data_IF_533351715566
#
_entry.id   IF_533351715566
#
_cell.length_a   1.000
_cell.length_b   1.000
_cell.length_c   1.000
_cell.angle_alpha   90.00
_cell.angle_beta   90.00
_cell.angle_gamma   90.00
#
_symmetry.space_group_name_H-M   'P 1'
#
loop_
_entity.id
_entity.type
_entity.pdbx_description
1 polymer ?
#
# COMPACT_ATOMS: atom_id res chain seq x y z
N UNK A 1 4.48 2.68 -3.52
CA UNK A 1 4.28 0.85 -3.15
C UNK A 1 4.85 0.73 -2.08
N UNK A 2 4.37 -0.54 -0.85
CA UNK A 2 4.35 -0.42 0.54
C UNK A 2 4.56 -1.43 0.71
N UNK A 3 5.31 -2.70 1.44
CA UNK A 3 5.41 -4.06 0.93
C UNK A 3 6.21 -4.67 1.96
N UNK A 4 5.88 -5.80 2.85
CA UNK A 4 6.22 -6.36 3.61
C UNK A 4 7.82 -7.40 3.06
N UNK A 5 8.89 -6.83 2.46
CA UNK A 5 9.92 -7.93 1.80
C UNK A 5 10.52 -7.26 2.51
N UNK A 6 11.81 -8.86 2.72
CA UNK A 6 13.52 -8.34 3.10
C UNK A 6 13.84 -7.40 1.70
N UNK A 7 15.28 -6.64 2.36
CA UNK A 7 16.16 -6.17 1.68
C UNK A 7 16.86 -6.98 0.11
N UNK A 8 17.15 -8.18 1.07
CA UNK A 8 17.82 -9.26 0.07
C UNK A 8 16.79 -9.73 -1.17
N UNK A 9 15.51 -10.19 -1.03
CA UNK A 9 14.69 -10.71 -1.53
C UNK A 9 14.30 -9.42 -2.27
N UNK A 10 13.72 -8.42 -1.89
CA UNK A 10 13.64 -7.20 -3.01
C UNK A 10 14.32 -6.55 -3.94
N UNK A 11 15.91 -7.05 -4.05
CA UNK A 11 17.08 -6.58 -4.50
C UNK A 11 17.38 -7.68 -5.49
N UNK A 12 16.66 -8.84 -5.29
CA UNK A 12 17.06 -9.98 -6.68
C UNK A 12 15.41 -10.13 -7.30
N UNK A 13 14.27 -9.40 -7.11
CA UNK A 13 13.41 -9.43 -7.86
C UNK A 13 12.88 -8.43 -8.32
N UNK A 14 13.37 -7.18 -7.87
CA UNK A 14 13.19 -5.69 -8.56
C UNK A 14 13.32 -5.57 -9.84
N UNK A 15 14.93 -6.46 -10.23
CA UNK A 15 15.23 -5.80 -11.66
C UNK A 15 14.72 -7.10 -12.78
N UNK A 16 13.93 -8.44 -11.69
CA UNK A 16 13.16 -9.56 -12.56
C UNK A 16 11.85 -9.19 -13.23
N UNK A 17 10.53 -8.11 -12.06
CA UNK A 17 9.28 -7.83 -12.49
C UNK A 17 9.10 -6.80 -12.70
N UNK A 18 9.03 -6.48 -14.22
CA UNK A 18 9.35 -5.10 -14.53
C UNK A 18 7.88 -4.25 -14.32
N UNK A 19 6.68 -5.03 -14.04
CA UNK A 19 5.25 -4.19 -13.07
C UNK A 19 6.11 -3.59 -11.60
N UNK A 20 7.11 -3.77 -10.82
CA UNK A 20 7.87 -3.18 -9.78
C UNK A 20 7.79 -1.56 -10.54
N UNK A 21 8.33 -1.34 -11.38
CA UNK A 21 9.13 -0.33 -12.23
C UNK A 21 7.58 0.78 -12.60
N UNK A 22 6.58 0.52 -12.14
CA UNK A 22 5.49 1.46 -12.18
C UNK A 22 4.72 1.88 -11.26
N UNK A 23 5.72 1.32 -10.04
CA UNK A 23 5.42 2.54 -9.02
C UNK A 23 6.28 3.44 -9.20
N UNK A 24 6.56 4.70 -8.55
CA UNK A 24 6.92 6.19 -8.62
C UNK A 24 8.52 6.01 -7.37
N UNK A 25 7.72 5.13 -6.15
CA UNK A 25 8.88 4.95 -5.11
C UNK A 25 8.37 3.88 -4.40
N UNK A 26 8.91 3.44 -3.38
CA UNK A 26 8.72 1.73 -3.00
C UNK A 26 9.15 2.52 -1.21
N UNK A 27 8.24 1.78 -0.05
CA UNK A 27 8.62 1.72 0.87
C UNK A 27 8.56 -0.05 1.48
N UNK A 28 10.01 -0.52 1.87
CA UNK A 28 10.22 -1.86 1.58
C UNK A 28 10.75 -2.34 3.25
N UNK A 29 9.53 -3.45 3.64
CA UNK A 29 9.84 -3.35 5.34
C UNK A 29 11.42 -4.09 5.43
N UNK A 30 12.00 -4.40 5.07
CA UNK A 30 12.94 -4.95 5.39
C UNK A 30 14.20 -3.89 5.01
N UNK A 31 13.99 -2.86 4.25
CA UNK A 31 15.19 -1.35 4.44
C UNK A 31 14.90 -0.92 6.09
N UNK A 32 13.10 -0.11 6.06
CA UNK A 32 12.95 0.34 7.00
C UNK A 32 12.65 -0.02 8.26
N UNK A 33 13.24 -1.75 8.63
CA UNK A 33 13.62 -2.03 10.07
C UNK A 33 11.24 -1.95 10.44
N UNK A 34 10.36 -1.89 10.26
CA UNK A 34 9.19 -1.95 10.46
C UNK A 34 8.37 -2.67 9.48
N UNK A 35 7.38 -3.26 9.65
CA UNK A 35 6.29 -3.93 8.78
C UNK A 35 4.48 -3.69 9.02
N UNK A 36 4.06 -3.83 8.14
CA UNK A 36 2.71 -4.11 8.24
C UNK A 36 2.01 -4.84 9.17
N UNK A 37 1.20 -4.29 10.49
CA UNK A 37 0.67 -3.82 10.11
C UNK A 37 0.77 -2.21 11.31
N UNK A 38 2.29 -2.34 11.57
CA UNK A 38 2.89 -1.04 12.68
C UNK A 38 2.01 0.31 12.02
N UNK A 39 1.78 1.09 12.60
CA UNK A 39 1.12 2.12 11.81
C UNK A 39 2.38 3.16 11.80
N UNK A 40 3.51 2.60 12.12
CA UNK A 40 4.80 3.75 11.49
C UNK A 40 4.99 3.65 9.97
N UNK A 41 4.85 2.78 9.77
CA UNK A 41 5.16 2.26 8.11
C UNK A 41 4.04 2.98 7.16
N UNK A 42 3.01 3.01 7.64
CA UNK A 42 1.97 3.98 6.79
C UNK A 42 2.53 5.48 7.38
N UNK A 43 2.76 5.61 8.35
CA UNK A 43 3.03 7.08 8.22
C UNK A 43 4.37 7.43 7.69
N UNK A 44 5.40 6.68 7.80
CA UNK A 44 6.21 7.02 6.80
C UNK A 44 6.24 6.86 5.16
N UNK A 45 5.24 5.81 4.67
CA UNK A 45 4.96 5.85 3.47
C UNK A 45 4.17 7.24 3.25
N UNK A 46 3.41 8.06 3.85
CA UNK A 46 2.55 8.93 3.54
C UNK A 46 3.61 10.39 3.16
N UNK A 47 4.46 10.44 4.34
CA UNK A 47 5.47 10.82 4.33
C UNK A 47 6.87 11.18 3.00
N UNK A 48 6.61 10.01 3.06
CA UNK A 48 7.98 10.15 2.14
C UNK A 48 7.36 10.34 0.04
N UNK A 49 5.98 9.83 0.05
CA UNK A 49 5.23 9.71 -1.16
C UNK A 49 4.92 11.18 -1.42
N UNK A 50 4.62 11.91 -0.15
CA UNK A 50 4.05 13.53 0.38
C UNK A 50 2.53 13.24 -0.28
N UNK A 51 1.87 12.67 0.23
CA UNK A 51 0.66 12.27 0.13
C UNK A 51 -0.23 11.89 1.42
N UNK A 52 -1.47 12.87 0.97
CA UNK A 52 -2.66 13.03 2.58
C UNK A 52 -3.23 11.42 2.97
N UNK A 53 -3.21 11.16 3.72
CA UNK A 53 -4.52 9.99 4.73
C UNK A 53 -5.58 10.05 3.88
N UNK A 54 -6.10 10.59 3.89
CA UNK A 54 -7.52 11.16 3.38
C UNK A 54 -7.83 11.13 1.75
N UNK A 55 -7.07 11.08 1.09
CA UNK A 55 -6.14 11.34 -0.41
C UNK A 55 -5.66 9.46 -0.71
N UNK A 56 -5.51 8.87 0.03
CA UNK A 56 -4.68 7.89 -0.08
C UNK A 56 -5.66 6.67 -0.33
N UNK A 57 -5.09 5.50 -1.31
CA UNK A 57 -6.17 4.41 -1.18
C UNK A 57 -5.11 3.40 -0.95
N UNK A 58 -5.43 2.12 -0.04
CA UNK A 58 -4.25 1.35 0.41
C UNK A 58 -5.00 -0.07 -0.16
N UNK A 59 -4.44 -0.74 -0.81
CA UNK A 59 -5.06 -2.31 -1.10
C UNK A 59 -3.85 -3.25 -0.72
N UNK A 60 -4.37 -4.01 -0.05
CA UNK A 60 -3.69 -5.28 0.79
C UNK A 60 -4.78 -6.87 1.17
N UNK A 61 -4.49 -8.21 0.68
CA UNK A 61 -5.05 -9.34 1.24
C UNK A 61 -5.05 -9.27 2.29
N UNK A 62 -4.32 -8.56 3.66
CA UNK A 62 -4.36 -9.09 4.81
C UNK A 62 -5.29 -8.14 5.34
N UNK A 63 -6.26 -8.53 6.05
CA UNK A 63 -7.46 -7.59 6.88
C UNK A 63 -6.81 -6.79 7.90
N UNK A 64 -5.75 -7.15 8.60
CA UNK A 64 -5.11 -6.70 9.93
C UNK A 64 -4.40 -5.44 9.22
N UNK A 65 -3.87 -5.33 7.42
CA UNK A 65 -2.99 -3.98 7.45
C UNK A 65 -3.85 -3.19 7.13
N UNK A 66 -5.14 -3.53 6.46
CA UNK A 66 -6.21 -2.80 5.71
C UNK A 66 -7.02 -1.95 7.37
N UNK A 67 -7.31 -2.70 8.14
CA UNK A 67 -7.66 -1.90 9.51
C UNK A 67 -6.65 -1.02 9.87
N UNK A 68 -5.36 -1.49 10.20
CA UNK A 68 -4.21 -0.31 10.67
C UNK A 68 -4.29 0.82 9.48
N UNK A 69 -4.44 0.48 8.01
CA UNK A 69 -4.60 2.23 7.54
C UNK A 69 -5.70 2.56 7.71
N UNK A 70 -7.09 1.82 7.76
CA UNK A 70 -8.34 2.45 8.02
C UNK A 70 -8.01 3.35 9.09
N UNK A 71 -7.00 2.97 10.47
CA UNK A 71 -7.04 3.26 11.64
C UNK A 71 -6.41 4.99 11.81
N UNK A 72 -5.70 5.28 10.16
CA UNK A 72 -4.79 6.46 10.04
C UNK A 72 -5.31 7.36 9.04
N UNK A 73 -6.44 7.19 8.66
CA UNK A 73 -7.29 7.70 7.87
C UNK A 73 -7.34 7.26 6.25
N UNK A 74 -6.50 6.79 6.11
CA UNK A 74 -6.10 5.97 4.73
C UNK A 74 -7.63 5.47 4.05
N UNK A 75 -7.51 5.31 2.66
CA UNK A 75 -9.21 4.35 2.50
C UNK A 75 -8.05 2.92 2.06
N UNK A 76 -8.63 2.02 3.13
CA UNK A 76 -8.21 0.49 3.30
C UNK A 76 -9.15 0.13 2.13
N UNK A 77 -8.50 -0.74 1.34
CA UNK A 77 -9.60 -1.90 0.81
C UNK A 77 -8.91 -3.22 0.78
N UNK A 78 -9.65 -4.22 1.05
CA UNK A 78 -9.62 -6.16 1.77
C UNK A 78 -9.53 -5.97 -0.17
N UNK A 79 -7.99 -6.57 -0.63
CA UNK A 79 -8.16 -7.56 -1.74
C UNK A 79 -8.73 -9.07 -1.72
N UNK A 80 -9.98 -9.22 -2.54
CA UNK A 80 -10.31 -10.44 -2.46
C UNK A 80 -10.63 -10.86 -3.91
N UNK A 81 -9.79 -10.20 -4.91
CA UNK A 81 -10.15 -10.56 -6.62
C UNK A 81 -10.46 -9.50 -6.70
N UNK A 82 -10.29 -9.80 -8.54
CA UNK A 82 -9.88 -8.54 -9.18
C UNK A 82 -11.55 -7.49 -9.58
N UNK A 83 -12.43 -8.28 -9.65
CA UNK A 83 -14.00 -8.09 -9.79
C UNK A 83 -14.19 -6.99 -8.64
N UNK A 84 -14.19 -7.30 -7.63
CA UNK A 84 -14.51 -6.91 -6.39
C UNK A 84 -13.72 -5.66 -6.38
N UNK A 85 -11.79 -5.82 -6.50
CA UNK A 85 -11.39 -4.62 -6.47
C UNK A 85 -11.61 -3.54 -7.51
N UNK A 86 -12.03 -3.81 -8.71
CA UNK A 86 -12.67 -2.66 -9.55
C UNK A 86 -13.91 -2.53 -9.18
N UNK A 87 -15.20 -3.24 -8.33
CA UNK A 87 -16.43 -2.61 -7.98
C UNK A 87 -16.06 -1.68 -6.84
N UNK A 88 -15.31 -1.74 -5.96
CA UNK A 88 -14.66 -0.89 -4.96
C UNK A 88 -13.99 0.65 -5.11
N UNK A 89 -12.95 0.51 -6.19
CA UNK A 89 -12.31 1.14 -6.78
C UNK A 89 -13.65 1.94 -7.88
N UNK A 90 -14.16 1.54 -8.38
CA UNK A 90 -15.30 2.96 -9.13
C UNK A 90 -16.61 3.11 -8.15
N UNK A 91 -16.66 2.87 -6.61
CA UNK A 91 -17.60 3.45 -6.12
C UNK A 91 -16.57 4.25 -5.53
N UNK A 92 -15.52 4.73 -5.29
CA UNK A 92 -14.75 5.96 -4.61
C UNK A 92 -14.78 6.78 -5.66
N UNK A 93 -14.95 6.56 -7.19
CA UNK A 93 -14.56 7.54 -7.77
C UNK A 93 -16.17 8.44 -7.21
N UNK A 94 -17.09 7.63 -7.52
CA UNK A 94 -19.28 8.11 -7.36
C UNK A 94 -18.53 9.20 -6.26
N UNK A 95 -18.48 8.81 -5.06
CA UNK A 95 -18.34 9.40 -3.80
C UNK A 95 -17.69 10.98 -3.67
N UNK A 96 -16.99 11.51 -4.50
CA UNK A 96 -16.36 12.60 -4.67
C UNK A 96 -17.09 13.56 -5.90
N UNK A 97 -17.88 13.46 -6.19
CA UNK A 97 -19.10 14.38 -7.30
C UNK A 97 -19.72 14.65 -6.92
#
# INVERSE_FOLDING_TARGET
>A
GLSNWSVETFALVRPVYPVLNLMEDMVISGVEHVMKPDPRIFQLALQRFGIKAEETVFIDDNPNNVAAANALGITGILFEGKEKLENDLMGLHRKKS
#
